data_IF_791525520776
#
_entry.id   IF_791525520776
#
_cell.length_a   1.000
_cell.length_b   1.000
_cell.length_c   1.000
_cell.angle_alpha   90.00
_cell.angle_beta   90.00
_cell.angle_gamma   90.00
#
_symmetry.space_group_name_H-M   'P 1'
#
loop_
_entity.id
_entity.type
_entity.pdbx_description
1 polymer ?
#
# COMPACT_ATOMS: atom_id res chain seq x y z
N UNK A 1 -10.49 -39.50 -15.28
CA UNK A 1 -11.50 -38.61 -14.90
C UNK A 1 -11.99 -38.93 -13.33
N UNK A 2 -11.47 -37.48 -12.44
CA UNK A 2 -11.87 -37.52 -11.41
C UNK A 2 -12.37 -36.25 -11.35
N UNK A 3 -13.67 -36.36 -10.46
CA UNK A 3 -14.19 -34.73 -10.12
C UNK A 3 -13.20 -34.66 -8.95
N UNK A 4 -13.07 -32.96 -9.14
CA UNK A 4 -11.97 -32.11 -8.26
C UNK A 4 -13.46 -31.43 -7.39
N UNK A 5 -13.33 -32.37 -6.01
CA UNK A 5 -14.52 -31.24 -5.19
C UNK A 5 -13.98 -29.81 -4.74
N UNK A 6 -14.80 -29.06 -4.85
CA UNK A 6 -14.90 -27.54 -4.37
C UNK A 6 -14.55 -27.82 -3.10
N UNK A 7 -13.20 -27.71 -2.26
CA UNK A 7 -12.81 -26.66 -1.62
C UNK A 7 -12.66 -25.48 -1.15
N UNK A 8 -13.95 -25.52 -0.39
CA UNK A 8 -14.00 -23.96 0.69
C UNK A 8 -12.88 -24.12 2.10
N UNK A 9 -11.75 -23.73 1.32
CA UNK A 9 -10.84 -23.32 2.70
C UNK A 9 -11.18 -22.14 3.33
N UNK A 10 -11.54 -22.44 4.54
CA UNK A 10 -11.78 -21.55 5.86
C UNK A 10 -10.52 -21.60 6.25
N UNK A 11 -10.21 -20.72 7.21
CA UNK A 11 -8.95 -20.81 8.37
C UNK A 11 -8.63 -21.78 8.64
N UNK A 12 -10.21 -22.06 9.73
CA UNK A 12 -10.13 -23.07 10.11
C UNK A 12 -10.26 -24.66 9.52
N UNK A 13 -10.15 -24.69 8.57
CA UNK A 13 -10.14 -26.29 7.58
C UNK A 13 -8.21 -26.53 7.57
N UNK A 14 -6.93 -25.11 7.81
CA UNK A 14 -6.15 -25.94 7.67
C UNK A 14 -5.70 -26.48 9.38
N UNK A 15 -6.29 -26.25 10.48
CA UNK A 15 -5.61 -26.54 11.35
C UNK A 15 -5.99 -28.02 11.98
N UNK A 16 -6.55 -28.44 11.11
CA UNK A 16 -6.75 -29.82 11.23
C UNK A 16 -5.95 -31.17 10.90
N UNK A 17 -4.87 -30.59 10.44
CA UNK A 17 -3.82 -31.56 9.88
C UNK A 17 -2.67 -32.19 10.70
N UNK A 18 -2.99 -32.06 12.08
CA UNK A 18 -1.55 -33.00 12.81
C UNK A 18 -2.43 -33.83 13.95
N UNK A 19 -2.31 -35.19 13.61
CA UNK A 19 -2.31 -36.23 14.81
C UNK A 19 -2.27 -36.31 15.83
N UNK A 20 -2.98 -37.19 16.69
CA UNK A 20 -3.08 -36.57 18.15
C UNK A 20 -1.70 -37.81 18.87
N UNK A 21 -1.19 -37.21 19.86
CA UNK A 21 -0.74 -37.95 21.30
C UNK A 21 -0.14 -37.27 22.10
N UNK A 22 -1.03 -36.72 23.46
CA UNK A 22 -0.25 -36.32 24.70
C UNK A 22 0.81 -34.75 24.65
N UNK A 23 -0.01 -33.77 24.93
CA UNK A 23 -0.02 -32.97 26.01
C UNK A 23 -1.26 -32.11 25.73
N UNK A 24 -1.90 -32.40 26.76
CA UNK A 24 -3.23 -32.14 26.84
C UNK A 24 -2.89 -30.41 27.98
N UNK A 25 -3.58 -29.40 27.63
CA UNK A 25 -3.68 -28.04 28.53
C UNK A 25 -2.91 -26.99 28.51
N UNK A 26 -2.12 -26.53 27.07
CA UNK A 26 -1.64 -25.26 27.10
C UNK A 26 -2.37 -25.04 25.95
N UNK A 27 -2.86 -23.38 26.39
CA UNK A 27 -4.40 -22.83 25.38
C UNK A 27 -2.98 -22.58 24.37
N UNK A 28 -3.71 -22.81 22.93
CA UNK A 28 -3.20 -22.65 21.37
C UNK A 28 -3.15 -21.14 21.47
N UNK A 29 -3.61 -20.60 22.06
CA UNK A 29 -3.72 -19.03 21.84
C UNK A 29 -2.83 -18.47 23.03
N UNK A 30 -1.73 -18.11 22.51
CA UNK A 30 -0.60 -17.24 23.55
C UNK A 30 -1.30 -15.58 23.61
N UNK A 31 -1.24 -15.35 25.09
CA UNK A 31 -1.91 -13.95 25.55
C UNK A 31 -1.47 -12.57 24.66
N UNK A 32 -0.31 -13.33 23.62
CA UNK A 32 -0.03 -12.31 22.62
C UNK A 32 -0.79 -11.66 21.47
N UNK A 33 -1.92 -13.62 20.95
CA UNK A 33 -2.36 -13.32 19.85
C UNK A 33 -4.08 -12.61 20.31
N UNK A 34 -4.32 -13.26 21.45
CA UNK A 34 -5.59 -12.45 21.62
C UNK A 34 -5.67 -10.68 22.15
N UNK A 35 -4.34 -10.09 22.63
CA UNK A 35 -4.28 -9.23 23.27
C UNK A 35 -3.91 -8.30 21.57
N UNK A 36 -3.25 -8.70 20.68
CA UNK A 36 -2.47 -8.07 19.12
C UNK A 36 -4.50 -8.04 18.54
N UNK A 37 -4.95 -8.55 18.88
CA UNK A 37 -6.23 -8.67 18.03
C UNK A 37 -7.59 -7.34 18.55
N UNK A 38 -7.22 -6.85 19.45
CA UNK A 38 -7.62 -5.91 20.23
C UNK A 38 -7.52 -4.44 19.34
N UNK A 39 -6.25 -4.48 19.49
CA UNK A 39 -5.63 -3.38 18.80
C UNK A 39 -6.33 -2.92 17.65
N UNK A 40 -6.72 -1.05 17.62
CA UNK A 40 -7.04 -0.43 16.35
C UNK A 40 -6.42 -0.41 15.25
N UNK A 41 -6.90 -0.84 14.13
CA UNK A 41 -6.06 -0.63 12.94
C UNK A 41 -7.12 0.29 11.77
N UNK A 42 -6.56 1.66 11.49
CA UNK A 42 -7.66 2.39 10.93
C UNK A 42 -8.79 3.11 11.42
N UNK A 43 -9.23 2.63 12.85
CA UNK A 43 -9.91 3.07 14.14
C UNK A 43 -10.65 1.84 14.14
N UNK A 44 -10.36 0.58 13.59
CA UNK A 44 -11.21 -0.23 13.58
C UNK A 44 -10.17 -1.80 14.28
N UNK A 45 -11.00 -2.32 14.80
CA UNK A 45 -10.47 -3.52 15.63
C UNK A 45 -9.78 -4.40 14.46
N UNK A 46 -8.44 -5.55 14.92
CA UNK A 46 -7.98 -6.02 13.76
C UNK A 46 -8.73 -7.24 13.63
N UNK A 47 -9.46 -7.73 14.72
CA UNK A 47 -10.31 -9.10 14.45
C UNK A 47 -11.28 -8.84 13.25
N UNK A 48 -11.80 -7.40 13.15
CA UNK A 48 -12.87 -7.25 12.03
C UNK A 48 -12.62 -7.47 10.74
N UNK A 49 -11.09 -7.79 10.43
CA UNK A 49 -10.45 -7.98 9.46
C UNK A 49 -10.72 -9.27 8.89
N UNK A 50 -11.67 -9.44 7.78
CA UNK A 50 -11.92 -11.29 7.69
C UNK A 50 -11.85 -11.49 6.39
N UNK A 51 -11.67 -10.76 5.61
CA UNK A 51 -11.82 -11.00 3.95
C UNK A 51 -10.73 -10.44 3.66
N UNK A 52 -10.11 -11.41 2.69
CA UNK A 52 -8.85 -10.95 1.81
C UNK A 52 -9.52 -10.52 0.12
N UNK A 53 -9.06 -9.17 -0.27
CA UNK A 53 -9.95 -9.03 -1.55
C UNK A 53 -8.50 -9.16 -2.74
N UNK A 54 -8.78 -9.86 -3.46
CA UNK A 54 -7.57 -10.08 -4.86
C UNK A 54 -8.11 -9.04 -5.80
N UNK A 55 -7.49 -8.15 -6.56
CA UNK A 55 -7.16 -7.12 -7.46
C UNK A 55 -6.48 -7.34 -8.53
N UNK A 56 -6.88 -7.58 -9.77
CA UNK A 56 -6.33 -7.67 -10.73
C UNK A 56 -5.75 -6.64 -11.93
N UNK A 57 -4.56 -6.61 -11.70
CA UNK A 57 -4.60 -5.78 -12.45
C UNK A 57 -3.41 -5.67 -13.82
N UNK A 58 -3.80 -4.30 -14.60
CA UNK A 58 -3.44 -4.59 -15.99
C UNK A 58 -3.03 -3.28 -16.74
N UNK A 59 -2.36 -3.51 -17.48
CA UNK A 59 -1.53 -2.25 -18.37
C UNK A 59 -2.52 -2.52 -19.54
N UNK A 60 -2.86 -0.99 -19.92
CA UNK A 60 -3.60 -0.79 -20.96
C UNK A 60 -2.69 -0.92 -21.97
N UNK A 61 -3.23 -1.74 -23.31
CA UNK A 61 -2.55 -1.44 -24.29
C UNK A 61 -2.29 -0.52 -25.16
N UNK A 62 -3.10 0.65 -25.16
CA UNK A 62 -3.07 1.73 -25.88
C UNK A 62 -2.25 2.90 -25.27
N UNK A 63 -2.82 3.46 -23.70
CA UNK A 63 -2.51 4.47 -23.38
C UNK A 63 -1.43 4.08 -22.10
N UNK A 64 -0.78 3.19 -22.37
CA UNK A 64 0.10 1.96 -20.94
C UNK A 64 -0.37 2.91 -19.34
N UNK A 65 -1.90 3.17 -19.25
CA UNK A 65 -1.78 3.33 -18.21
C UNK A 65 -2.16 2.04 -17.30
N UNK A 66 -1.89 2.17 -15.71
CA UNK A 66 -2.48 1.16 -15.11
C UNK A 66 -3.81 0.97 -14.69
N UNK A 67 -4.26 0.24 -14.63
CA UNK A 67 -5.99 -0.55 -14.45
C UNK A 67 -5.87 -1.38 -13.59
N UNK A 68 -6.42 -1.10 -12.04
CA UNK A 68 -6.85 -1.96 -11.39
C UNK A 68 -8.31 -2.72 -11.35
N UNK A 69 -8.39 -3.69 -11.20
CA UNK A 69 -10.11 -3.95 -11.44
C UNK A 69 -10.19 -4.49 -9.66
N UNK A 70 -11.93 -4.23 -9.84
CA UNK A 70 -12.16 -4.74 -8.50
C UNK A 70 -12.29 -6.41 -8.02
N UNK A 71 -12.25 -6.89 -9.42
CA UNK A 71 -12.02 -8.83 -9.27
C UNK A 71 -11.63 -9.06 -10.52
N UNK A 72 -11.18 -10.62 -10.34
CA UNK A 72 -11.36 -11.36 -11.71
C UNK A 72 -11.88 -11.55 -12.73
N UNK A 73 -13.58 -11.58 -11.87
CA UNK A 73 -14.71 -11.57 -12.66
C UNK A 73 -15.15 -10.14 -13.48
N UNK A 74 -15.10 -8.92 -12.87
CA UNK A 74 -15.51 -7.57 -13.35
C UNK A 74 -13.89 -7.57 -14.72
N UNK A 75 -12.90 -7.73 -14.76
CA UNK A 75 -12.02 -8.04 -15.71
C UNK A 75 -12.57 -9.17 -16.79
N UNK A 76 -13.48 -10.15 -16.77
CA UNK A 76 -13.61 -11.19 -17.21
C UNK A 76 -14.81 -10.86 -17.69
N UNK A 77 -15.68 -9.62 -17.09
CA UNK A 77 -17.09 -9.44 -18.31
C UNK A 77 -16.85 -8.19 -18.17
N UNK A 78 -15.80 -7.88 -18.76
CA UNK A 78 -15.74 -6.33 -19.38
C UNK A 78 -16.06 -5.12 -18.66
N UNK A 79 -15.99 -5.63 -17.56
CA UNK A 79 -16.75 -4.32 -16.66
C UNK A 79 -15.59 -3.04 -16.40
N UNK A 80 -15.61 -2.04 -16.52
CA UNK A 80 -15.06 -0.56 -16.39
C UNK A 80 -13.90 -1.03 -14.98
N UNK A 81 -12.47 -0.93 -15.34
CA UNK A 81 -11.76 -1.01 -14.06
C UNK A 81 -11.96 0.23 -12.98
N UNK A 82 -11.83 -0.72 -11.54
CA UNK A 82 -12.06 0.57 -10.69
C UNK A 82 -11.22 1.30 -10.28
N UNK A 83 -9.81 1.24 -10.73
CA UNK A 83 -8.97 2.70 -10.62
C UNK A 83 -8.01 2.51 -12.11
N UNK A 84 -7.70 3.17 -12.33
CA UNK A 84 -7.22 4.04 -13.04
C UNK A 84 -6.09 5.07 -12.82
N UNK A 85 -4.46 4.79 -13.28
CA UNK A 85 -3.40 5.95 -13.18
C UNK A 85 -3.30 6.67 -14.28
N UNK A 86 -3.29 8.06 -14.15
CA UNK A 86 -2.28 8.53 -15.46
C UNK A 86 -1.43 9.59 -14.84
N UNK A 87 -0.31 9.06 -15.45
CA UNK A 87 0.74 10.14 -15.16
C UNK A 87 0.75 11.26 -15.95
N UNK A 88 1.15 12.41 -15.14
CA UNK A 88 1.52 13.59 -15.86
C UNK A 88 2.72 13.75 -16.30
N UNK A 89 2.88 13.71 -17.58
CA UNK A 89 4.20 13.53 -18.49
C UNK A 89 4.81 14.76 -17.91
N UNK A 90 3.93 16.08 -18.48
CA UNK A 90 4.44 17.75 -17.82
C UNK A 90 4.68 18.02 -16.28
N UNK A 91 4.88 17.13 -15.33
CA UNK A 91 4.97 17.19 -14.02
C UNK A 91 6.38 18.21 -13.80
N UNK A 92 7.52 17.92 -14.84
CA UNK A 92 8.51 18.43 -14.14
C UNK A 92 8.40 19.93 -15.08
N UNK A 93 7.37 20.64 -16.04
CA UNK A 93 7.41 21.64 -16.01
C UNK A 93 6.20 22.86 -15.37
N UNK A 94 5.91 22.11 -15.03
CA UNK A 94 5.03 23.19 -13.52
C UNK A 94 5.13 22.90 -12.38
N UNK A 95 5.35 23.87 -12.01
CA UNK A 95 6.07 24.08 -10.02
C UNK A 95 4.77 23.35 -9.50
N UNK A 96 4.35 22.59 -8.32
CA UNK A 96 3.01 21.90 -7.88
C UNK A 96 2.48 21.08 -8.59
N UNK A 97 2.66 20.93 -9.67
CA UNK A 97 1.78 19.69 -10.95
C UNK A 97 1.78 18.10 -10.06
N UNK A 98 0.74 17.38 -9.99
CA UNK A 98 0.49 16.28 -9.58
C UNK A 98 1.74 15.50 -10.17
N UNK A 99 2.64 14.36 -10.33
CA UNK A 99 3.09 13.76 -10.90
C UNK A 99 1.98 12.31 -11.63
N UNK A 100 1.08 11.99 -10.79
CA UNK A 100 0.06 11.39 -11.25
C UNK A 100 -0.81 11.68 -10.52
N UNK A 101 -2.49 10.93 -10.80
CA UNK A 101 -3.77 11.05 -10.69
C UNK A 101 -4.41 9.56 -10.42
N UNK A 102 -4.59 9.33 -9.80
CA UNK A 102 -5.75 7.91 -9.42
C UNK A 102 -6.72 8.33 -9.58
N UNK A 103 -7.71 8.01 -10.67
CA UNK A 103 -8.93 8.25 -11.10
C UNK A 103 -9.37 6.56 -10.33
N UNK A 104 -10.84 6.76 -10.09
CA UNK A 104 -12.02 6.05 -9.66
C UNK A 104 -13.20 6.33 -10.56
N UNK A 105 -13.52 4.67 -11.37
CA UNK A 105 -14.24 4.88 -12.34
C UNK A 105 -16.11 4.18 -11.48
N UNK A 106 -17.11 4.73 -11.71
CA UNK A 106 -17.97 4.01 -11.02
C UNK A 106 -19.82 4.22 -12.33
N UNK A 107 -18.81 3.16 -12.54
CA UNK A 107 -19.94 2.68 -14.54
C UNK A 107 -19.24 3.46 -15.41
N UNK A 108 -19.97 4.84 -16.07
CA UNK A 108 -19.38 5.56 -16.71
C UNK A 108 -18.21 7.11 -16.52
N UNK A 109 -18.94 7.42 -15.38
CA UNK A 109 -18.13 8.43 -14.50
C UNK A 109 -16.42 7.61 -14.10
N UNK A 110 -15.87 9.02 -14.89
CA UNK A 110 -14.29 9.13 -14.24
C UNK A 110 -14.11 10.21 -12.85
N UNK A 111 -13.64 9.77 -11.96
CA UNK A 111 -13.99 10.53 -11.12
C UNK A 111 -12.16 10.73 -10.44
N UNK A 112 -11.91 12.27 -10.08
CA UNK A 112 -10.42 12.15 -9.71
C UNK A 112 -10.51 11.91 -8.46
N UNK A 113 -9.79 10.54 -7.51
CA UNK A 113 -9.92 9.89 -6.48
C UNK A 113 -8.81 10.80 -5.57
N UNK A 114 -7.04 10.95 -6.13
CA UNK A 114 -5.98 11.09 -5.47
C UNK A 114 -5.35 11.66 -6.51
N UNK A 115 -4.75 12.59 -6.05
CA UNK A 115 -3.27 13.65 -6.60
C UNK A 115 -2.19 12.85 -5.99
N UNK A 116 -1.17 12.53 -6.59
CA UNK A 116 -0.10 12.04 -6.32
C UNK A 116 1.21 13.36 -6.51
N UNK A 117 1.25 13.77 -5.62
CA UNK A 117 2.93 14.86 -5.67
C UNK A 117 4.16 14.19 -5.09
N UNK A 118 5.13 14.40 -5.66
CA UNK A 118 7.14 13.76 -5.19
C UNK A 118 7.40 14.81 -5.13
N UNK A 119 7.98 15.23 -3.80
CA UNK A 119 9.07 15.82 -3.05
C UNK A 119 10.43 15.10 -2.89
N UNK A 120 11.47 15.73 -3.27
CA UNK A 120 12.77 15.35 -2.37
C UNK A 120 13.08 16.12 -1.53
N UNK A 121 13.49 15.03 -0.11
CA UNK A 121 13.55 15.78 1.20
C UNK A 121 14.73 16.29 1.27
N UNK A 122 15.57 15.22 1.25
CA UNK A 122 17.52 15.61 1.00
C UNK A 122 17.83 14.30 0.34
N UNK A 123 19.27 13.92 0.20
CA UNK A 123 20.23 12.94 -0.25
C UNK A 123 19.14 11.43 0.15
N UNK A 124 18.88 10.61 -0.47
CA UNK A 124 18.63 9.46 -0.48
C UNK A 124 16.73 9.43 0.31
N UNK A 125 16.23 10.74 0.93
CA UNK A 125 15.09 10.47 1.28
C UNK A 125 14.37 11.45 0.71
N UNK A 126 12.97 11.14 -0.14
CA UNK A 126 11.90 11.49 -0.91
C UNK A 126 10.85 10.98 -0.48
N UNK A 127 9.82 12.02 -0.56
CA UNK A 127 8.46 11.16 -0.30
C UNK A 127 7.32 11.35 -1.46
N UNK A 128 6.18 10.42 -1.25
CA UNK A 128 5.19 10.48 -1.72
C UNK A 128 4.07 11.53 -1.00
N UNK A 129 3.23 12.44 -2.00
CA UNK A 129 2.01 13.33 -1.06
C UNK A 129 0.90 12.67 -2.02
N UNK A 130 0.26 12.11 -1.27
CA UNK A 130 -0.87 11.52 -1.71
C UNK A 130 -2.20 12.15 -0.98
N UNK A 131 -2.88 13.05 -1.63
CA UNK A 131 -3.70 14.41 -1.50
C UNK A 131 -5.21 13.58 -2.55
N UNK A 132 -6.06 13.05 -1.36
CA UNK A 132 -7.15 12.38 -1.46
C UNK A 132 -8.26 13.26 -1.95
N UNK A 133 -9.53 13.09 -2.87
CA UNK A 133 -10.20 13.91 -2.78
C UNK A 133 -10.97 14.53 -1.50
N UNK A 134 -11.46 14.14 -0.17
CA UNK A 134 -12.03 14.14 0.76
C UNK A 134 -11.13 14.66 1.91
N UNK A 135 -9.49 14.60 2.02
CA UNK A 135 -8.87 15.19 2.57
C UNK A 135 -7.89 14.56 3.47
N UNK A 136 -8.37 13.28 3.16
CA UNK A 136 -7.69 11.76 3.95
C UNK A 136 -6.23 11.84 3.01
N UNK A 137 -5.68 12.78 3.41
CA UNK A 137 -4.10 12.37 2.69
C UNK A 137 -3.03 11.62 3.73
N UNK A 138 -2.46 11.36 2.54
CA UNK A 138 -0.76 10.38 3.13
C UNK A 138 0.28 10.29 2.65
N UNK A 139 1.05 11.00 3.71
CA UNK A 139 2.65 11.60 3.30
C UNK A 139 3.46 9.85 3.58
N UNK A 140 3.45 9.32 2.07
CA UNK A 140 4.56 8.50 2.45
C UNK A 140 6.22 8.11 2.06
N UNK A 141 6.70 8.19 3.30
CA UNK A 141 8.59 8.33 3.01
C UNK A 141 9.43 7.62 2.43
N UNK A 142 10.27 7.37 1.58
CA UNK A 142 11.09 6.75 0.98
C UNK A 142 12.66 6.70 1.40
N UNK A 143 12.93 5.25 2.33
CA UNK A 143 14.36 5.32 2.19
C UNK A 143 15.47 5.01 1.26
N UNK A 144 16.16 5.41 0.72
CA UNK A 144 16.98 4.86 -0.53
C UNK A 144 18.37 4.37 -0.03
N UNK A 145 18.55 4.27 1.38
CA UNK A 145 19.87 3.92 2.23
C UNK A 145 19.21 2.15 2.28
N UNK A 146 18.34 2.29 3.05
CA UNK A 146 17.92 0.87 3.15
C UNK A 146 16.26 0.68 2.69
N UNK A 147 16.43 0.30 1.36
CA UNK A 147 14.58 0.28 0.54
C UNK A 147 13.42 0.02 1.45
N UNK A 148 12.46 0.97 1.62
CA UNK A 148 11.44 0.87 2.46
C UNK A 148 10.67 2.31 2.41
N UNK A 149 9.82 1.99 2.34
CA UNK A 149 8.49 3.11 2.68
C UNK A 149 7.86 3.03 3.71
N UNK A 150 7.59 4.47 4.35
CA UNK A 150 7.07 4.80 6.06
C UNK A 150 5.68 5.49 5.57
N UNK A 151 4.40 5.33 6.09
CA UNK A 151 3.88 6.26 5.86
C UNK A 151 3.29 6.04 7.58
N UNK A 152 2.00 6.87 8.51
CA UNK A 152 0.55 7.07 9.14
C UNK A 152 -0.24 7.07 8.69
N UNK A 153 -1.41 6.28 9.11
CA UNK A 153 -2.57 6.57 8.32
C UNK A 153 -3.75 6.17 9.33
N UNK A 154 -4.66 6.82 9.74
CA UNK A 154 -5.49 7.07 10.84
C UNK A 154 -4.95 6.19 12.28
N UNK A 155 -3.93 6.60 12.65
CA UNK A 155 -3.19 6.60 13.89
C UNK A 155 -2.01 5.10 13.43
N UNK A 156 -2.52 4.60 12.54
CA UNK A 156 -1.81 3.56 12.07
C UNK A 156 -0.64 3.46 11.26
N UNK A 157 0.69 3.17 11.64
CA UNK A 157 1.69 2.70 11.48
C UNK A 157 2.10 1.41 10.25
N UNK A 158 2.49 2.22 8.81
CA UNK A 158 2.55 1.44 7.85
C UNK A 158 4.12 1.12 7.47
N UNK A 159 4.99 0.40 7.30
CA UNK A 159 5.84 -0.15 6.04
C UNK A 159 5.70 -0.89 5.29
N UNK A 160 5.86 -0.34 3.62
CA UNK A 160 6.04 -0.81 2.52
C UNK A 160 7.60 -1.65 2.50
N UNK A 161 7.82 -2.77 2.22
CA UNK A 161 8.94 -3.46 1.37
C UNK A 161 8.51 -3.95 -0.21
N UNK A 162 9.83 -3.93 -0.58
CA UNK A 162 9.82 -4.26 -1.63
C UNK A 162 9.24 -3.16 -3.27
N UNK A 163 9.09 -2.31 -2.76
CA UNK A 163 8.99 -0.68 -3.56
C UNK A 163 9.94 0.12 -2.84
N UNK A 164 10.97 0.66 -4.05
CA UNK A 164 11.65 1.77 -2.75
C UNK A 164 11.98 3.17 -4.41
N UNK A 165 11.85 4.05 -3.68
CA UNK A 165 12.35 5.21 -4.55
C UNK A 165 13.90 4.84 -4.96
N UNK A 166 15.03 4.30 -4.79
CA UNK A 166 16.30 3.70 -5.10
C UNK A 166 16.65 3.21 -6.07
N UNK A 167 17.61 3.42 -7.00
CA UNK A 167 18.71 2.36 -7.56
C UNK A 167 18.73 0.71 -7.75
N UNK A 168 17.58 0.26 -7.55
CA UNK A 168 17.34 -1.03 -8.34
C UNK A 168 17.01 -1.01 -9.87
N UNK A 169 17.66 -0.94 -10.85
CA UNK A 169 17.46 -1.06 -12.23
C UNK A 169 16.45 -2.45 -12.31
N UNK A 170 16.20 -3.09 -11.63
CA UNK A 170 15.37 -4.34 -11.71
C UNK A 170 14.16 -4.29 -10.58
N UNK A 171 13.47 -3.98 -11.06
CA UNK A 171 11.87 -3.39 -10.37
C UNK A 171 11.68 -4.78 -9.53
N UNK A 172 11.04 -5.15 -8.39
CA UNK A 172 10.81 -5.92 -7.71
C UNK A 172 9.30 -6.27 -7.90
N UNK A 173 9.16 -7.57 -8.39
CA UNK A 173 8.07 -8.63 -8.75
C UNK A 173 7.08 -8.66 -7.43
N UNK A 174 7.55 -7.70 -5.88
CA UNK A 174 6.80 -7.99 -5.15
C UNK A 174 7.09 -7.40 -3.55
N UNK A 175 5.53 -6.92 -3.48
CA UNK A 175 5.41 -5.29 -2.52
C UNK A 175 4.71 -6.06 -1.47
N UNK A 176 5.09 -5.38 -0.34
CA UNK A 176 4.40 -6.04 1.11
C UNK A 176 4.49 -4.70 2.13
N UNK A 177 3.30 -4.16 2.20
CA UNK A 177 2.77 -3.50 3.09
C UNK A 177 2.41 -4.69 4.89
N UNK A 178 3.07 -3.89 5.48
CA UNK A 178 2.98 -4.37 7.13
C UNK A 178 2.67 -2.89 8.04
N UNK A 179 1.46 -3.29 8.47
CA UNK A 179 1.53 -2.84 9.80
C UNK A 179 2.51 -2.95 10.90
N UNK A 180 2.29 -1.43 11.54
CA UNK A 180 3.69 -1.84 12.59
C UNK A 180 3.05 -1.90 13.91
N UNK A 181 3.41 -2.07 15.02
CA UNK A 181 3.35 -1.38 16.38
C UNK A 181 3.88 -0.28 16.52
N UNK A 182 2.73 0.79 17.27
CA UNK A 182 3.25 1.77 17.75
C UNK A 182 5.12 2.85 18.16
N UNK A 183 5.78 0.94 19.27
CA UNK A 183 6.43 1.84 19.33
C UNK A 183 7.90 1.64 18.28
N UNK A 184 7.46 0.75 16.92
CA UNK A 184 7.98 0.59 15.99
C UNK A 184 8.68 1.98 15.98
N UNK A 185 10.00 1.75 15.24
CA UNK A 185 10.61 3.12 15.21
C UNK A 185 10.01 3.58 13.02
N UNK A 186 9.61 4.66 12.94
CA UNK A 186 9.34 4.89 11.02
C UNK A 186 9.79 6.33 10.80
N UNK A 187 9.54 6.46 9.69
CA UNK A 187 10.31 7.53 8.99
C UNK A 187 9.11 8.95 8.85
N UNK A 188 8.07 8.52 9.44
CA UNK A 188 6.71 9.12 8.93
C UNK A 188 6.43 9.58 10.84
N UNK A 189 7.28 8.93 11.86
CA UNK A 189 7.20 9.58 13.43
C UNK A 189 7.27 11.10 13.41
N UNK A 190 6.11 11.35 14.08
CA UNK A 190 6.67 13.38 14.14
C UNK A 190 5.92 14.02 13.22
N UNK A 191 4.91 13.52 12.47
CA UNK A 191 4.05 13.82 11.11
C UNK A 191 3.00 14.55 11.74
N UNK A 192 2.68 15.61 11.70
CA UNK A 192 1.29 16.73 11.76
C UNK A 192 0.23 15.32 10.94
N UNK A 193 -0.40 14.87 11.19
CA UNK A 193 -1.39 13.85 10.13
C UNK A 193 -2.79 15.20 9.74
N UNK A 194 -3.02 16.00 10.84
CA UNK A 194 -3.90 16.96 11.54
C UNK A 194 -3.55 18.31 10.37
N UNK A 195 -2.81 18.51 10.59
CA UNK A 195 -2.15 19.70 8.95
C UNK A 195 -2.27 19.49 7.59
N UNK A 196 -1.83 18.23 7.74
CA UNK A 196 -1.54 17.40 6.59
C UNK A 196 -3.31 16.91 5.53
N UNK A 197 -3.94 16.87 6.53
CA UNK A 197 -5.44 16.49 6.35
C UNK A 197 -6.13 17.58 5.76
N UNK A 198 -5.89 18.97 6.49
CA UNK A 198 -6.57 20.17 5.99
C UNK A 198 -5.74 20.73 5.19
N UNK A 199 -4.74 20.33 4.62
CA UNK A 199 -4.01 20.79 3.63
C UNK A 199 -4.39 21.28 2.06
N UNK A 200 -5.06 22.36 2.17
CA UNK A 200 -5.83 22.44 0.38
C UNK A 200 -5.19 22.32 -1.15
N UNK A 201 -3.62 22.52 -1.15
CA UNK A 201 -2.65 22.51 -1.79
C UNK A 201 -1.15 21.49 -1.17
N UNK A 202 -0.57 21.39 -2.41
CA UNK A 202 0.74 20.83 -2.11
C UNK A 202 1.79 21.79 -1.39
N UNK A 203 1.40 22.75 -1.65
CA UNK A 203 2.10 24.35 -1.08
C UNK A 203 2.21 23.94 0.52
N UNK A 204 0.70 23.71 0.98
CA UNK A 204 0.46 23.90 2.24
C UNK A 204 0.84 22.82 3.20
N UNK A 205 1.27 21.74 2.28
CA UNK A 205 1.67 20.68 3.01
C UNK A 205 3.02 20.86 3.81
N UNK A 206 3.22 20.82 4.69
CA UNK A 206 4.66 21.07 5.77
C UNK A 206 5.49 19.80 6.66
N UNK A 207 6.60 19.59 6.35
CA UNK A 207 7.11 18.25 6.74
C UNK A 207 8.13 18.70 7.51
N UNK A 208 8.36 20.01 8.09
CA UNK A 208 9.94 20.57 9.09
C UNK A 208 9.43 19.82 10.76
N UNK A 209 7.91 19.29 11.26
CA UNK A 209 8.16 18.80 12.37
C UNK A 209 8.68 17.49 12.38
N UNK A 210 9.85 17.34 11.49
CA UNK A 210 9.62 15.63 11.38
C UNK A 210 11.24 15.44 11.93
N UNK A 211 12.20 16.78 12.40
CA UNK A 211 13.73 16.84 12.56
C UNK A 211 13.88 16.22 13.77
N UNK A 212 13.00 15.79 14.30
CA UNK A 212 13.36 15.30 15.83
C UNK A 212 13.34 13.58 16.21
N UNK A 213 13.13 12.91 14.74
CA UNK A 213 13.21 11.65 14.51
C UNK A 213 14.35 10.82 14.21
N UNK A 214 14.53 9.95 14.93
CA UNK A 214 15.63 9.14 15.19
C UNK A 214 16.02 8.46 13.83
N UNK A 215 14.98 8.25 12.98
CA UNK A 215 15.06 7.18 12.12
C UNK A 215 15.45 8.15 10.97
N UNK A 216 14.79 8.85 10.70
CA UNK A 216 14.89 10.49 9.58
C UNK A 216 16.25 11.21 9.94
N UNK A 217 16.68 11.14 10.96
CA UNK A 217 17.96 12.05 11.41
C UNK A 217 19.22 10.69 10.40
N UNK A 218 18.56 9.61 11.00
CA UNK A 218 19.41 8.84 10.56
C UNK A 218 20.40 8.58 9.02
N UNK A 219 19.08 8.60 8.28
CA UNK A 219 18.60 8.23 6.95
C UNK A 219 19.39 9.65 6.62
N UNK A 220 19.18 11.33 6.75
CA UNK A 220 19.51 12.31 6.13
C UNK A 220 20.79 12.29 6.68
N UNK A 221 21.67 12.25 7.76
CA UNK A 221 23.36 12.03 7.91
C UNK A 221 23.66 10.78 7.06
N UNK A 222 23.30 10.07 6.72
CA UNK A 222 23.64 8.98 5.96
C UNK A 222 24.20 7.73 6.98
N UNK A 223 23.87 8.02 8.21
CA UNK A 223 24.39 6.31 8.44
C UNK A 223 23.46 5.53 8.48
N UNK A 224 23.98 4.60 7.88
CA UNK A 224 23.54 3.08 7.11
C UNK A 224 23.07 2.34 8.69
N UNK A 225 24.72 2.30 9.52
CA UNK A 225 25.20 1.22 10.89
C UNK A 225 23.51 2.03 11.80
N UNK A 226 23.12 3.14 11.95
CA UNK A 226 22.09 3.67 12.89
C UNK A 226 20.70 3.20 12.00
N UNK A 227 20.95 3.55 10.97
CA UNK A 227 19.36 2.94 10.28
C UNK A 227 18.80 1.58 10.25
N UNK A 228 20.11 0.68 9.97
CA UNK A 228 19.97 -1.02 9.84
C UNK A 228 19.64 -1.19 11.83
N UNK A 229 20.07 -0.54 12.62
CA UNK A 229 20.03 -0.81 13.99
C UNK A 229 18.35 -0.26 14.53
N UNK A 230 18.09 1.00 14.06
CA UNK A 230 16.69 1.22 14.37
C UNK A 230 15.76 0.49 13.49
N UNK A 231 15.79 -0.19 12.42
CA UNK A 231 14.91 -1.02 11.81
C UNK A 231 14.76 -1.93 11.90
N UNK A 232 16.13 -2.57 12.33
CA UNK A 232 16.09 -4.22 13.93
C UNK A 232 15.12 -3.90 14.98
N UNK A 233 14.45 -3.12 15.01
CA UNK A 233 13.50 -2.82 15.99
C UNK A 233 12.03 -2.93 15.72
N UNK A 234 12.16 -2.57 14.08
CA UNK A 234 10.67 -3.04 13.63
C UNK A 234 10.08 -3.90 14.09
N UNK A 235 8.72 -4.02 14.69
CA UNK A 235 7.76 -5.10 14.87
C UNK A 235 6.58 -5.19 14.43
N UNK A 236 6.34 -5.94 13.62
CA UNK A 236 4.74 -5.90 12.35
C UNK A 236 4.07 -6.24 13.84
N UNK A 237 2.82 -5.63 13.58
CA UNK A 237 1.70 -6.50 14.36
C UNK A 237 1.48 -7.60 14.34
N UNK A 238 0.92 -7.93 12.91
CA UNK A 238 1.24 -9.41 12.36
C UNK A 238 1.96 -9.53 11.48
N UNK A 239 2.53 -10.90 11.52
CA UNK A 239 3.82 -11.44 10.70
C UNK A 239 3.22 -11.77 8.84
N UNK A 240 2.31 -11.22 9.19
CA UNK A 240 1.48 -11.12 6.99
C UNK A 240 1.31 -9.99 7.04
N UNK A 241 1.93 -9.95 5.15
CA UNK A 241 1.35 -8.23 4.87
C UNK A 241 0.19 -8.04 4.96
N UNK A 242 -0.62 -6.73 5.33
CA UNK A 242 -1.62 -6.24 5.28
C UNK A 242 -2.26 -5.76 3.75
N UNK A 243 -0.79 -5.65 3.04
CA UNK A 243 -1.56 -5.93 1.53
C UNK A 243 -0.17 -5.64 0.57
N UNK A 244 -0.11 -6.77 -0.57
CA UNK A 244 0.68 -6.99 -0.94
C UNK A 244 0.04 -7.06 -2.93
N UNK A 245 1.25 -6.84 -3.53
CA UNK A 245 1.72 -6.58 -4.62
C UNK A 245 2.09 -7.92 -5.49
N UNK A 246 1.78 -8.87 -6.32
CA UNK A 246 2.55 -9.96 -6.97
C UNK A 246 2.71 -9.55 -8.59
N UNK A 247 3.55 -9.42 -9.21
CA UNK A 247 3.91 -9.60 -10.66
C UNK A 247 3.57 -10.78 -10.86
N UNK A 248 2.88 -10.83 -12.05
CA UNK A 248 2.60 -12.16 -12.62
C UNK A 248 3.26 -12.25 -13.97
N UNK A 249 3.93 -11.54 -14.39
CA UNK A 249 4.94 -11.59 -15.80
C UNK A 249 3.92 -11.82 -16.84
N UNK A 250 4.20 -12.68 -17.78
CA UNK A 250 3.10 -12.90 -18.86
C UNK A 250 2.37 -14.05 -18.22
N UNK A 251 2.02 -14.83 -16.88
CA UNK A 251 1.08 -15.55 -16.69
C UNK A 251 -0.34 -15.15 -16.99
N UNK A 252 -1.59 -16.28 -17.75
CA UNK A 252 -2.82 -16.59 -17.47
C UNK A 252 -3.55 -16.69 -16.19
N UNK A 253 -4.17 -15.56 -15.63
CA UNK A 253 -4.70 -15.90 -14.68
C UNK A 253 -6.44 -16.77 -15.46
N UNK A 254 -6.47 -17.54 -15.09
CA UNK A 254 -7.72 -18.38 -15.48
C UNK A 254 -8.41 -18.29 -17.14
N UNK A 255 -7.22 -18.11 -18.27
CA UNK A 255 -7.63 -17.56 -19.54
C UNK A 255 -7.21 -15.64 -19.72
N UNK A 256 -7.13 -15.10 -18.30
CA UNK A 256 -6.88 -13.76 -18.84
C UNK A 256 -5.33 -13.11 -18.41
N UNK A 257 -4.81 -12.40 -19.34
CA UNK A 257 -3.75 -11.80 -18.92
C UNK A 257 -3.34 -11.09 -17.81
N UNK A 258 -2.91 -10.74 -16.90
CA UNK A 258 -2.86 -10.19 -15.58
C UNK A 258 -1.10 -9.63 -15.54
N UNK A 259 -1.11 -8.39 -15.49
CA UNK A 259 0.53 -7.61 -15.20
C UNK A 259 0.74 -8.20 -13.85
N UNK A 260 -0.36 -8.20 -12.76
CA UNK A 260 0.05 -8.81 -11.65
C UNK A 260 -1.79 -8.56 -10.84
N UNK A 261 -1.02 -8.77 -9.47
CA UNK A 261 -2.42 -9.09 -8.36
C UNK A 261 -2.09 -8.32 -7.45
N UNK A 262 -3.02 -7.35 -6.53
CA UNK A 262 -2.76 -6.56 -5.62
C UNK A 262 -3.94 -7.09 -4.36
N UNK A 263 -2.97 -7.79 -3.43
CA UNK A 263 -3.93 -8.27 -2.39
C UNK A 263 -4.38 -7.55 -1.04
N UNK A 264 -5.20 -7.35 -0.71
CA UNK A 264 -5.43 -6.48 0.95
C UNK A 264 -6.72 -7.20 1.85
N UNK A 265 -6.21 -7.24 3.32
CA UNK A 265 -6.96 -7.61 3.91
C UNK A 265 -8.59 -6.15 4.23
N UNK A 266 -9.82 -6.74 4.34
CA UNK A 266 -10.70 -5.89 4.83
C UNK A 266 -11.91 -6.07 5.83
N UNK A 267 -11.77 -5.46 5.88
CA UNK A 267 -12.59 -4.91 7.53
C UNK A 267 -14.55 -5.31 7.41
N UNK A 268 -14.97 -5.92 7.40
CA UNK A 268 -16.39 -6.06 7.33
C UNK A 268 -17.30 -5.29 8.10
N UNK A 269 -16.95 -4.56 9.26
CA UNK A 269 -17.27 -3.26 9.99
C UNK A 269 -17.08 -2.02 9.32
N UNK A 270 -16.39 -1.87 8.49
CA UNK A 270 -16.67 -0.31 7.66
C UNK A 270 -17.11 -0.34 6.46
N UNK A 271 -18.15 -1.59 6.29
CA UNK A 271 -19.06 -1.89 5.06
C UNK A 271 -20.40 -2.57 4.93
N UNK A 272 -21.27 -1.21 5.81
CA UNK A 272 -22.40 -2.40 5.74
C UNK A 272 -23.30 -1.60 4.25
N UNK A 273 -23.23 -2.44 3.42
CA UNK A 273 -24.41 -2.51 1.95
C UNK A 273 -25.51 -3.12 2.43
N UNK A 274 -26.36 -2.40 2.10
CA UNK A 274 -28.04 -3.04 2.17
C UNK A 274 -28.30 -4.30 1.81
N UNK A 275 -27.36 -4.55 0.58
CA UNK A 275 -28.05 -5.67 -0.72
C UNK A 275 -26.77 -6.88 -0.64
N UNK A 276 -26.08 -7.02 0.22
CA UNK A 276 -25.41 -8.18 0.08
C UNK A 276 -24.22 -8.43 -0.57
N UNK A 277 -24.28 -7.35 -1.73
CA UNK A 277 -22.46 -7.39 -1.99
C UNK A 277 -22.13 -5.66 -1.08
N UNK A 278 -20.45 -6.59 -0.66
CA UNK A 278 -20.08 -5.61 0.13
C UNK A 278 -19.39 -4.72 -1.03
N UNK A 279 -19.76 -3.57 -0.91
CA UNK A 279 -19.26 -2.40 -1.23
C UNK A 279 -17.55 -2.42 -0.55
N UNK A 280 -16.63 -2.00 -1.89
CA UNK A 280 -15.26 -1.61 -1.45
C UNK A 280 -14.84 -0.09 -0.33
N UNK A 281 -14.42 -0.70 0.76
CA UNK A 281 -14.25 -0.41 2.23
C UNK A 281 -13.54 1.45 1.70
N UNK A 282 -13.73 2.24 2.01
CA UNK A 282 -12.82 3.59 1.89
C UNK A 282 -11.57 3.73 2.28
N UNK A 283 -11.19 2.76 3.40
CA UNK A 283 -10.10 2.38 3.55
C UNK A 283 -9.37 1.25 2.47
N UNK A 284 -9.70 0.24 2.11
CA UNK A 284 -9.35 -0.40 1.09
C UNK A 284 -9.04 0.32 -0.15
N UNK A 285 -9.99 1.09 -1.18
CA UNK A 285 -9.74 2.08 -1.77
C UNK A 285 -8.50 2.91 -1.64
N UNK A 286 -8.09 3.78 -0.35
CA UNK A 286 -7.05 3.73 -0.33
C UNK A 286 -6.25 3.47 -0.62
N UNK A 287 -5.83 2.44 0.79
CA UNK A 287 -4.91 1.34 0.74
C UNK A 287 -4.67 0.65 -0.95
N UNK A 288 -5.15 0.33 -1.50
CA UNK A 288 -5.00 -0.08 -2.73
C UNK A 288 -4.32 1.37 -4.14
N UNK A 289 -4.99 2.44 -4.16
CA UNK A 289 -4.81 3.50 -4.61
C UNK A 289 -2.80 3.96 -3.87
N UNK A 290 -2.58 3.65 -3.04
CA UNK A 290 -1.28 3.80 -1.91
C UNK A 290 -0.40 2.34 -3.27
N UNK A 291 -0.57 1.25 -3.08
CA UNK A 291 0.06 0.58 -3.63
C UNK A 291 0.12 0.62 -5.26
N UNK A 292 -0.91 1.20 -5.85
CA UNK A 292 -1.31 1.39 -7.36
C UNK A 292 0.23 2.83 -7.62
N UNK A 293 0.39 3.38 -6.93
CA UNK A 293 1.34 3.94 -6.79
C UNK A 293 2.59 3.85 -6.86
N UNK A 294 2.71 3.10 -5.61
CA UNK A 294 3.89 2.24 -5.64
C UNK A 294 4.60 1.46 -6.82
N UNK A 295 3.49 0.15 -7.39
CA UNK A 295 3.46 -0.35 -8.66
C UNK A 295 4.38 0.05 -9.58
N UNK A 296 3.26 1.46 -9.75
CA UNK A 296 3.63 2.31 -10.83
C UNK A 296 5.05 2.79 -10.85
N UNK A 297 5.64 3.04 -9.90
CA UNK A 297 6.98 3.48 -9.60
C UNK A 297 7.87 2.37 -9.72
N UNK A 298 7.72 1.06 -9.58
CA UNK A 298 8.84 0.10 -9.69
C UNK A 298 8.28 -0.34 -11.19
N UNK A 299 7.46 -0.46 -11.87
CA UNK A 299 6.81 -0.27 -13.03
C UNK A 299 7.79 0.44 -14.07
N UNK A 300 7.93 1.59 -13.78
CA UNK A 300 8.54 2.79 -14.89
C UNK A 300 10.10 2.33 -14.45
N UNK A 301 10.55 1.95 -13.64
CA UNK A 301 11.94 1.67 -13.28
C UNK A 301 12.23 0.38 -14.31
N UNK A 302 11.58 -0.43 -14.34
CA UNK A 302 11.87 -1.66 -15.15
C UNK A 302 11.70 -1.08 -16.51
N UNK A 303 10.84 -0.21 -17.44
CA UNK A 303 11.08 0.34 -17.78
C UNK A 303 11.91 1.20 -19.06
N UNK A 304 12.59 1.43 -17.82
CA UNK A 304 14.12 2.72 -17.90
C UNK A 304 13.53 4.26 -18.00
N UNK A 305 11.90 4.46 -17.68
CA UNK A 305 11.76 5.32 -17.61
C UNK A 305 13.04 6.13 -15.92
N UNK A 306 13.67 6.81 -16.13
CA UNK A 306 14.01 7.26 -14.51
C UNK A 306 13.57 8.03 -13.60
N UNK A 307 13.48 8.25 -12.49
CA UNK A 307 13.34 8.83 -11.12
C UNK A 307 12.76 9.93 -11.46
N UNK A 308 11.40 10.58 -11.16
CA UNK A 308 10.77 11.87 -10.62
C UNK A 308 11.81 12.94 -11.03
N UNK A 309 11.89 13.80 -11.43
CA UNK A 309 12.75 14.99 -11.43
C UNK A 309 11.82 16.06 -10.57
N UNK A 310 12.58 16.82 -10.01
CA UNK A 310 11.50 18.46 -9.64
C UNK A 310 12.03 19.40 -10.51
N UNK A 311 11.23 20.15 -11.03
CA UNK A 311 11.51 21.65 -11.18
C UNK A 311 12.23 22.43 -10.05
N UNK A 312 13.45 22.54 -10.19
CA UNK A 312 14.31 23.29 -9.52
C UNK A 312 14.14 24.68 -8.96
N UNK A 313 14.01 25.04 -7.65
CA UNK A 313 13.63 26.73 -7.17
C UNK A 313 15.58 27.08 -7.47
N UNK A 314 15.18 27.68 -8.05
CA UNK A 314 16.13 28.95 -7.82
C UNK A 314 15.34 30.33 -7.12
#
# INVERSE_FOLDING_TARGET
>A
MIPRSRSEESILTLFSATTPAELDNASIFSDETVSASLVPVFGVKLLSYTRIREMPLVVGHIKLDLQLYSSLRSLKDDEPPMFTIQLNKFHFLKKNAPLLTTYFHDGSLKLEFCKVYFKILLNNLTCYVLMFHNGENIVLFNDALKPHADAIYKGTKLRVFGASGASSTFGNGLIKLFLLHDLTPTLADGVDCDNIDTAASIKDVDLTGINDNPLYLAVTKQDRSGVLKLLSQASPLVNIPYASYVDNGDERLEGVRVTGTVRLFESVAEGVADDGEAEITRTSLIMASMMMVLIEQELRKMRGTNKPLIVGGT
#
